data_IF_066564407802
#
_entry.id   IF_066564407802
#
_cell.length_a   1.000
_cell.length_b   1.000
_cell.length_c   1.000
_cell.angle_alpha   90.00
_cell.angle_beta   90.00
_cell.angle_gamma   90.00
#
_symmetry.space_group_name_H-M   'P 1'
#
loop_
_entity.id
_entity.type
_entity.pdbx_description
1 polymer ?
#
# COMPACT_ATOMS: atom_id res chain seq x y z
N UNK A 1 4.24 -18.88 8.05
CA UNK A 1 4.50 -17.69 7.92
C UNK A 1 3.88 -16.87 7.37
N UNK A 2 2.79 -16.52 8.22
CA UNK A 2 1.68 -15.47 7.70
C UNK A 2 1.52 -14.61 7.32
N UNK A 3 1.33 -14.52 5.87
CA UNK A 3 1.47 -13.51 4.63
C UNK A 3 1.03 -12.14 4.88
N UNK A 4 -0.73 -12.24 5.59
CA UNK A 4 -1.22 -11.58 6.06
C UNK A 4 -0.99 -10.48 6.99
N UNK A 5 -0.32 -10.95 7.94
CA UNK A 5 0.08 -10.52 9.15
C UNK A 5 0.86 -9.16 9.26
N UNK A 6 1.89 -8.93 8.31
CA UNK A 6 2.75 -7.73 7.93
C UNK A 6 2.65 -6.68 6.78
N UNK A 7 1.51 -6.61 6.11
CA UNK A 7 1.96 -4.88 5.37
C UNK A 7 1.84 -3.97 6.06
N UNK A 8 0.23 -3.98 7.37
CA UNK A 8 0.54 -3.06 8.13
C UNK A 8 1.64 -2.67 8.87
N UNK A 9 2.50 -3.07 9.41
CA UNK A 9 3.84 -2.76 9.52
C UNK A 9 4.94 -2.23 8.86
N UNK A 10 5.07 -2.30 7.92
CA UNK A 10 5.83 -2.18 6.34
C UNK A 10 6.09 -0.49 6.71
N UNK A 11 7.19 0.08 6.65
CA UNK A 11 7.41 1.57 6.95
C UNK A 11 6.82 1.90 4.92
N UNK A 12 6.69 3.35 5.00
CA UNK A 12 6.07 3.65 3.73
C UNK A 12 7.00 3.26 2.24
N UNK A 13 8.33 3.68 2.80
CA UNK A 13 9.08 2.96 1.56
C UNK A 13 9.41 1.78 1.32
N UNK A 14 9.60 0.95 2.11
CA UNK A 14 9.22 -0.96 2.16
C UNK A 14 7.23 -1.08 1.34
N UNK A 15 6.39 -0.76 1.74
CA UNK A 15 5.88 -0.73 1.19
C UNK A 15 5.45 -0.25 -0.57
N UNK A 16 6.10 1.12 -0.51
CA UNK A 16 6.39 0.99 -1.86
C UNK A 16 7.69 0.64 -2.48
N UNK A 17 8.08 -0.13 -2.45
CA UNK A 17 9.05 -1.27 -2.61
C UNK A 17 8.45 -2.64 -3.40
N UNK A 18 7.70 -3.23 -2.07
CA UNK A 18 6.47 -4.00 -2.30
C UNK A 18 5.90 -3.88 -3.63
N UNK A 19 5.05 -2.74 -3.38
CA UNK A 19 4.17 -2.49 -4.83
C UNK A 19 5.19 -2.56 -6.00
N UNK A 20 6.52 -1.73 -6.16
CA UNK A 20 7.05 -2.15 -7.31
C UNK A 20 7.68 -3.47 -7.68
N UNK A 21 7.96 -4.17 -6.75
CA UNK A 21 7.85 -5.55 -7.00
C UNK A 21 7.14 -6.01 -7.90
N UNK A 22 5.66 -6.05 -7.17
CA UNK A 22 4.47 -6.75 -7.45
C UNK A 22 4.42 -6.31 -8.76
N UNK A 23 4.22 -4.85 -9.85
CA UNK A 23 4.39 -4.38 -10.39
C UNK A 23 5.47 -5.06 -11.56
N UNK A 24 6.36 -5.18 -11.17
CA UNK A 24 7.31 -5.55 -12.16
C UNK A 24 7.29 -7.51 -12.10
N UNK A 25 6.64 -8.11 -11.31
CA UNK A 25 6.08 -9.71 -11.42
C UNK A 25 4.80 -9.30 -12.63
N UNK A 26 3.80 -8.36 -12.28
CA UNK A 26 2.21 -8.50 -13.40
C UNK A 26 2.95 -8.38 -14.65
N UNK A 27 3.82 -7.68 -14.67
CA UNK A 27 4.44 -7.13 -16.27
C UNK A 27 5.60 -7.92 -16.64
N UNK A 28 6.46 -8.84 -15.97
CA UNK A 28 6.76 -10.35 -16.37
C UNK A 28 5.86 -11.38 -16.81
N UNK A 29 5.01 -11.33 -16.28
CA UNK A 29 4.07 -12.51 -16.28
C UNK A 29 2.81 -12.11 -17.27
N UNK A 30 2.58 -11.28 -17.63
CA UNK A 30 1.91 -10.65 -18.81
C UNK A 30 2.72 -10.78 -20.14
N UNK A 31 4.01 -10.50 -19.84
CA UNK A 31 5.02 -11.05 -21.32
C UNK A 31 5.30 -12.11 -21.58
N UNK A 32 4.83 -13.12 -20.51
CA UNK A 32 5.10 -14.80 -20.49
C UNK A 32 4.14 -15.05 -21.34
N UNK A 33 2.71 -14.48 -20.95
CA UNK A 33 1.16 -15.29 -21.25
C UNK A 33 0.60 -15.97 -20.05
N UNK A 34 1.38 -15.88 -18.80
CA UNK A 34 0.97 -16.77 -17.46
C UNK A 34 -0.16 -15.98 -16.90
N UNK A 35 -1.35 -15.83 -17.00
CA UNK A 35 -3.03 -15.33 -16.95
C UNK A 35 -3.11 -15.85 -15.20
N UNK A 36 -2.63 -17.03 -14.61
CA UNK A 36 -2.74 -17.18 -13.09
C UNK A 36 -1.70 -16.20 -12.10
N UNK A 37 -0.64 -15.90 -13.03
CA UNK A 37 0.16 -15.52 -12.11
C UNK A 37 0.08 -13.85 -12.30
N UNK A 38 -0.71 -13.62 -13.38
CA UNK A 38 -1.21 -12.00 -13.45
C UNK A 38 -2.13 -11.91 -12.62
N UNK A 39 -2.92 -12.53 -12.22
CA UNK A 39 -4.64 -12.47 -11.99
C UNK A 39 -3.91 -12.52 -10.17
N UNK A 40 -2.34 -13.17 -9.46
CA UNK A 40 -2.03 -13.25 -8.32
C UNK A 40 -1.35 -12.02 -8.42
N UNK A 41 -0.20 -11.54 -9.16
CA UNK A 41 0.13 -10.36 -8.93
C UNK A 41 -0.56 -8.76 -9.01
N UNK A 42 -1.65 -9.08 -9.54
CA UNK A 42 -2.64 -8.12 -9.55
C UNK A 42 -3.39 -8.43 -8.12
N UNK A 43 -3.58 -9.18 -8.06
CA UNK A 43 -4.03 -9.08 -6.27
C UNK A 43 -3.70 -8.50 -4.89
N UNK A 44 -2.08 -8.86 -4.96
CA UNK A 44 -1.62 -8.70 -4.35
C UNK A 44 -1.45 -6.79 -4.21
N UNK A 45 -0.91 -6.61 -5.69
CA UNK A 45 -1.17 -5.05 -5.92
C UNK A 45 -2.06 -4.18 -5.29
N UNK A 46 -3.17 -4.72 -5.67
CA UNK A 46 -4.42 -4.08 -5.06
C UNK A 46 -4.80 -3.94 -3.53
N UNK A 47 -4.29 -4.94 -2.65
CA UNK A 47 -4.06 -5.24 -1.46
C UNK A 47 -2.79 -4.15 -1.03
N UNK A 48 -1.75 -3.98 -1.15
CA UNK A 48 -1.15 -2.88 -0.92
C UNK A 48 -1.47 -1.46 -1.58
N UNK A 49 -1.82 -1.27 -2.42
CA UNK A 49 -2.95 -0.18 -3.02
C UNK A 49 -3.91 0.46 -1.75
N UNK A 50 -4.29 -0.51 -1.75
CA UNK A 50 -5.42 -0.16 -0.71
C UNK A 50 -4.88 0.27 0.41
N UNK A 51 -3.96 -0.56 1.20
CA UNK A 51 -2.91 0.02 2.76
C UNK A 51 -2.17 1.37 2.16
N UNK A 52 -1.94 1.87 1.01
CA UNK A 52 -1.23 3.07 0.72
C UNK A 52 -2.51 4.34 0.70
N UNK A 53 -3.05 4.31 -0.16
CA UNK A 53 -5.11 4.95 0.13
C UNK A 53 -5.16 5.28 1.52
N UNK A 54 -5.01 3.97 2.48
CA UNK A 54 -5.85 4.24 3.67
C UNK A 54 -4.66 5.17 4.63
N UNK A 55 -3.45 5.19 4.49
CA UNK A 55 -2.56 5.61 5.51
C UNK A 55 -2.38 7.01 4.30
N UNK A 56 -2.45 7.20 3.41
CA UNK A 56 -2.63 8.76 2.98
C UNK A 56 -3.57 9.29 3.27
N UNK A 57 -4.81 8.66 3.19
CA UNK A 57 -6.27 9.35 4.03
C UNK A 57 -6.13 9.47 5.17
N UNK A 58 -5.63 8.91 6.47
CA UNK A 58 -5.12 8.90 7.86
C UNK A 58 -3.88 10.21 7.46
N UNK A 59 -3.22 10.10 7.50
CA UNK A 59 -2.31 11.30 6.92
C UNK A 59 -2.46 12.83 6.64
N UNK A 60 -3.67 13.06 5.89
CA UNK A 60 -4.12 13.90 5.21
C UNK A 60 -5.50 14.22 6.16
N UNK A 61 -6.04 13.50 7.67
CA UNK A 61 -6.74 13.39 8.33
C UNK A 61 -6.56 13.93 9.65
N UNK A 62 -4.92 13.86 9.80
CA UNK A 62 -4.33 14.65 10.51
C UNK A 62 -4.11 15.81 10.60
N UNK A 63 -3.53 16.32 9.64
CA UNK A 63 -3.09 17.55 8.80
C UNK A 63 -4.87 18.55 8.62
N UNK A 64 -5.96 17.83 8.98
CA UNK A 64 -6.81 18.54 8.38
C UNK A 64 -7.77 18.97 9.98
N UNK A 65 -7.10 18.23 10.83
CA UNK A 65 -7.70 18.71 12.30
C UNK A 65 -7.56 20.08 12.57
N UNK A 66 -8.77 21.05 12.62
CA UNK A 66 -7.95 22.29 13.53
C UNK A 66 -7.27 21.99 14.73
N UNK A 67 -5.96 22.51 14.80
CA UNK A 67 -5.25 22.88 15.71
C UNK A 67 -5.76 23.29 17.06
N UNK A 68 -6.06 22.68 17.86
CA UNK A 68 -7.28 23.61 18.82
C UNK A 68 -6.54 24.63 19.67
N UNK A 69 -6.47 25.67 19.47
CA UNK A 69 -6.38 27.30 19.55
C UNK A 69 -5.45 27.51 21.28
N UNK A 70 -5.00 27.56 21.56
CA UNK A 70 -3.78 27.72 22.87
C UNK A 70 -5.11 28.37 23.81
N UNK A 71 -6.26 27.98 24.69
CA UNK A 71 -6.76 28.85 25.85
C UNK A 71 -6.15 29.89 26.23
N UNK A 72 -6.55 31.07 26.31
CA UNK A 72 -5.54 31.86 27.24
C UNK A 72 -6.21 31.98 28.83
N UNK A 73 -5.12 31.77 29.66
CA UNK A 73 -4.94 31.54 30.72
C UNK A 73 -4.89 32.94 31.37
#
# INVERSE_FOLDING_TARGET
>A
MDLLTRCSDLPYEQLCEEIRIAGRARKEALGRGAIADVEAAESVLDWFLDELADRLRRGVRRDELPRPEPVPQ
#
